data_IF_479513357519
#
_entry.id   IF_479513357519
#
_cell.length_a   1.000
_cell.length_b   1.000
_cell.length_c   1.000
_cell.angle_alpha   90.00
_cell.angle_beta   90.00
_cell.angle_gamma   90.00
#
_symmetry.space_group_name_H-M   'P 1'
#
loop_
_entity.id
_entity.type
_entity.pdbx_description
1 polymer ?
#
# COMPACT_ATOMS: atom_id res chain seq x y z
N UNK A 1 8.65 -8.23 -0.11
CA UNK A 1 8.64 -7.51 -0.83
C UNK A 1 6.71 -7.44 -1.25
N UNK A 2 5.95 -5.79 -1.21
CA UNK A 2 5.49 -5.67 0.15
C UNK A 2 4.15 -4.90 -0.36
N UNK A 3 3.53 -6.34 -0.99
CA UNK A 3 2.20 -6.77 -1.12
C UNK A 3 1.09 -6.30 0.32
N UNK A 4 0.22 -4.89 0.29
CA UNK A 4 0.01 -4.39 1.25
C UNK A 4 -0.81 -5.29 1.54
N UNK A 5 -1.13 -6.18 2.20
CA UNK A 5 -2.80 -6.80 2.51
C UNK A 5 -3.32 -6.04 3.92
N UNK A 6 -4.67 -5.57 3.19
CA UNK A 6 -5.37 -4.60 4.01
C UNK A 6 -7.03 -5.22 4.55
N UNK A 7 -7.05 -6.54 3.90
CA UNK A 7 -7.89 -7.76 4.37
C UNK A 7 -7.03 -8.82 4.89
N UNK A 8 -7.96 -9.40 6.04
CA UNK A 8 -7.58 -10.53 6.46
C UNK A 8 -7.56 -11.85 5.18
N UNK A 9 -7.18 -13.47 5.21
CA UNK A 9 -6.70 -14.16 4.45
C UNK A 9 -7.94 -14.61 4.57
N UNK A 10 -8.06 -15.17 2.75
CA UNK A 10 -9.20 -16.27 2.69
C UNK A 10 -8.93 -17.50 2.81
N UNK A 11 -9.58 -18.46 3.31
CA UNK A 11 -9.22 -19.68 4.17
C UNK A 11 -9.11 -21.03 2.51
N UNK A 12 -7.94 -21.38 2.25
CA UNK A 12 -7.84 -22.26 1.26
C UNK A 12 -8.73 -22.85 0.90
N UNK A 13 -9.48 -23.37 1.18
CA UNK A 13 -10.94 -24.40 0.50
C UNK A 13 -11.89 -23.49 0.36
N UNK A 14 -11.89 -22.20 0.69
CA UNK A 14 -12.96 -21.61 -0.17
C UNK A 14 -12.19 -20.82 -1.23
N UNK A 15 -10.89 -20.42 -1.67
CA UNK A 15 -10.32 -20.21 -2.82
C UNK A 15 -10.34 -21.15 -4.13
N UNK A 16 -10.13 -22.45 -2.99
CA UNK A 16 -10.03 -23.64 -4.19
C UNK A 16 -11.78 -23.44 -4.41
N UNK A 17 -12.85 -23.35 -3.53
CA UNK A 17 -14.05 -23.40 -4.29
C UNK A 17 -14.66 -22.72 -5.50
N UNK A 18 -13.50 -21.51 -5.17
CA UNK A 18 -13.86 -20.28 -6.15
C UNK A 18 -12.95 -20.66 -7.60
N UNK A 19 -11.74 -20.52 -7.36
CA UNK A 19 -10.97 -21.17 -8.51
C UNK A 19 -11.07 -22.15 -9.62
N UNK A 20 -11.58 -23.13 -8.56
CA UNK A 20 -11.61 -23.87 -9.59
C UNK A 20 -13.23 -23.57 -10.28
N UNK A 21 -14.11 -22.84 -10.45
CA UNK A 21 -15.27 -22.84 -11.69
C UNK A 21 -14.55 -22.13 -12.71
N UNK A 22 -15.31 -22.88 -13.73
CA UNK A 22 -14.71 -22.76 -15.24
C UNK A 22 -14.97 -21.21 -15.38
N UNK A 23 -15.62 -20.32 -15.05
CA UNK A 23 -15.69 -19.14 -15.80
C UNK A 23 -14.86 -18.09 -15.15
N UNK A 24 -13.84 -19.04 -14.06
CA UNK A 24 -12.61 -18.20 -13.27
C UNK A 24 -11.48 -18.65 -14.17
N UNK A 25 -11.52 -19.70 -14.51
CA UNK A 25 -10.16 -20.20 -14.88
C UNK A 25 -9.34 -19.50 -15.83
N UNK A 26 -9.21 -18.20 -16.85
CA UNK A 26 -8.54 -17.28 -17.08
C UNK A 26 -7.57 -16.72 -15.51
N UNK A 27 -7.76 -16.62 -14.70
CA UNK A 27 -6.83 -16.37 -13.29
C UNK A 27 -5.95 -16.83 -13.08
N UNK A 28 -4.89 -16.53 -12.92
CA UNK A 28 -3.72 -17.55 -13.03
C UNK A 28 -3.20 -17.89 -11.32
N UNK A 29 -2.52 -18.97 -11.28
CA UNK A 29 -2.54 -19.52 -10.04
C UNK A 29 -1.85 -18.81 -8.69
N UNK A 30 -0.80 -17.83 -9.41
CA UNK A 30 0.11 -16.96 -8.35
C UNK A 30 -1.07 -16.22 -8.28
N UNK A 31 -1.61 -15.15 -8.82
CA UNK A 31 -2.73 -14.41 -8.69
C UNK A 31 -3.86 -15.24 -7.00
N UNK A 32 -4.16 -15.91 -7.06
CA UNK A 32 -5.21 -16.77 -6.30
C UNK A 32 -4.24 -16.79 -4.85
N UNK A 33 -2.99 -17.13 -5.19
CA UNK A 33 -2.12 -17.61 -3.98
C UNK A 33 -1.89 -16.37 -3.01
N UNK A 34 -2.11 -14.89 -3.62
CA UNK A 34 -2.40 -13.75 -3.27
C UNK A 34 -3.16 -13.92 -2.13
N UNK A 35 -4.37 -14.07 -2.13
CA UNK A 35 -5.34 -14.08 -1.59
C UNK A 35 -5.88 -15.20 -0.25
N UNK A 36 -4.36 -16.05 0.10
CA UNK A 36 -3.86 -16.65 1.25
C UNK A 36 -3.26 -15.79 1.98
N UNK A 37 -2.94 -14.85 2.00
CA UNK A 37 -2.09 -13.64 2.50
C UNK A 37 -2.91 -12.39 2.76
N UNK A 38 -3.65 -12.23 2.18
CA UNK A 38 -4.90 -11.45 2.61
C UNK A 38 -5.82 -10.91 1.47
N UNK A 39 -7.59 -10.32 1.42
CA UNK A 39 -8.08 -10.16 0.45
C UNK A 39 -8.27 -9.14 -0.27
N UNK A 40 -6.84 -7.73 -0.02
CA UNK A 40 -7.37 -6.70 -0.66
C UNK A 40 -5.56 -6.41 -0.43
N UNK A 41 -5.20 -5.77 -1.92
CA UNK A 41 -3.55 -5.54 -1.91
C UNK A 41 -3.09 -4.65 -2.68
N UNK A 42 -2.12 -4.37 -2.74
CA UNK A 42 -1.03 -3.19 -3.51
C UNK A 42 0.32 -3.46 -3.77
N UNK A 43 0.22 -3.25 -4.81
CA UNK A 43 1.79 -3.14 -5.10
C UNK A 43 2.40 -0.92 -5.45
N UNK A 44 2.41 -0.40 -4.64
CA UNK A 44 2.84 0.99 -4.72
C UNK A 44 1.68 1.63 -5.19
N UNK A 45 1.39 2.13 -6.06
CA UNK A 45 0.09 2.86 -5.99
C UNK A 45 -1.17 2.50 -6.81
N UNK A 46 -0.32 0.65 -7.30
CA UNK A 46 -1.55 0.21 -7.80
C UNK A 46 -2.14 -0.93 -7.23
N UNK A 47 -3.80 -0.67 -7.29
CA UNK A 47 -4.81 -1.37 -6.28
C UNK A 47 -5.11 -2.70 -6.77
N UNK A 48 -4.61 -3.82 -6.54
CA UNK A 48 -5.46 -5.06 -7.69
C UNK A 48 -6.77 -5.29 -6.63
N UNK A 49 -7.30 -5.96 -7.96
CA UNK A 49 -8.57 -6.11 -7.59
C UNK A 49 -8.92 -7.75 -7.10
N UNK A 50 -9.84 -7.85 -6.43
CA UNK A 50 -10.97 -7.32 -6.33
C UNK A 50 -10.76 -5.86 -4.92
N UNK A 51 -11.94 -4.78 -5.35
CA UNK A 51 -11.99 -4.25 -4.35
C UNK A 51 -13.40 -4.22 -3.73
N UNK A 52 -13.46 -5.30 -2.54
CA UNK A 52 -14.15 -5.30 -1.21
C UNK A 52 -14.94 -6.65 -0.80
N UNK A 53 -15.03 -6.78 0.28
CA UNK A 53 -15.76 -7.64 0.87
C UNK A 53 -14.52 -8.94 1.55
N UNK A 54 -13.73 -8.63 2.79
CA UNK A 54 -12.79 -9.98 3.42
C UNK A 54 -13.47 -11.20 3.49
N UNK A 55 -15.14 -11.47 3.80
CA UNK A 55 -16.14 -12.56 3.42
C UNK A 55 -16.29 -13.36 2.32
N UNK A 56 -16.21 -12.32 1.11
CA UNK A 56 -16.72 -13.21 -0.24
C UNK A 56 -16.02 -13.04 -1.30
N UNK A 57 -14.57 -14.26 -1.62
CA UNK A 57 -14.01 -14.22 -2.56
C UNK A 57 -14.52 -15.07 -3.71
N UNK A 58 -15.84 -15.07 -3.68
CA UNK A 58 -16.66 -15.55 -5.17
C UNK A 58 -17.23 -14.66 -5.62
N UNK A 59 -17.61 -13.06 -4.69
CA UNK A 59 -17.98 -11.70 -5.32
C UNK A 59 -16.69 -10.85 -5.62
N UNK A 60 -15.70 -11.06 -4.79
CA UNK A 60 -14.63 -10.52 -5.61
C UNK A 60 -14.02 -11.28 -6.80
N UNK A 61 -14.24 -12.75 -7.23
CA UNK A 61 -13.96 -12.91 -8.66
C UNK A 61 -14.80 -12.56 -9.49
N UNK A 62 -16.24 -12.59 -8.98
CA UNK A 62 -17.09 -12.24 -10.42
C UNK A 62 -17.04 -10.31 -10.56
N UNK A 63 -16.22 -10.00 -9.45
CA UNK A 63 -15.97 -8.41 -9.71
C UNK A 63 -14.81 -8.40 -10.83
N UNK A 64 -13.77 -8.81 -10.66
CA UNK A 64 -12.93 -9.41 -11.51
C UNK A 64 -13.59 -9.64 -13.15
N UNK A 65 -14.76 -10.57 -12.98
CA UNK A 65 -15.45 -10.91 -14.57
C UNK A 65 -16.48 -10.02 -15.17
N UNK A 66 -16.60 -8.78 -14.44
CA UNK A 66 -17.96 -8.13 -14.60
C UNK A 66 -16.80 -6.90 -15.14
N UNK A 67 -16.14 -6.33 -14.75
CA UNK A 67 -15.26 -5.49 -14.98
C UNK A 67 -14.69 -5.68 -16.81
N UNK A 68 -13.87 -6.87 -16.65
CA UNK A 68 -13.31 -8.03 -18.08
C UNK A 68 -14.28 -8.28 -18.78
N UNK A 69 -15.85 -8.29 -18.70
CA UNK A 69 -16.63 -8.23 -19.65
C UNK A 69 -16.87 -7.82 -21.05
N UNK A 70 -16.06 -6.37 -21.21
CA UNK A 70 -16.32 -6.04 -22.25
C UNK A 70 -14.62 -5.77 -22.97
N UNK A 71 -13.69 -6.58 -22.08
CA UNK A 71 -12.47 -6.57 -22.77
C UNK A 71 -12.35 -7.46 -23.88
N UNK A 72 -12.03 -7.31 -25.00
CA UNK A 72 -12.01 -8.50 -25.71
C UNK A 72 -10.43 -9.28 -25.70
N UNK A 73 -9.62 -8.21 -25.56
CA UNK A 73 -7.86 -8.85 -25.25
C UNK A 73 -7.46 -8.93 -24.33
N UNK A 74 -7.91 -8.26 -23.39
CA UNK A 74 -7.16 -7.71 -22.06
C UNK A 74 -8.19 -8.56 -20.44
N UNK A 75 -7.13 -8.69 -19.45
CA UNK A 75 -7.67 -9.27 -18.26
C UNK A 75 -7.16 -8.27 -17.23
N UNK A 76 -7.68 -7.08 -16.67
CA UNK A 76 -7.07 -6.17 -16.03
C UNK A 76 -6.93 -6.79 -14.40
N UNK A 77 -5.95 -6.66 -13.54
CA UNK A 77 -6.05 -6.99 -12.51
C UNK A 77 -6.13 -6.03 -11.69
N UNK A 78 -5.35 -4.41 -11.77
CA UNK A 78 -5.11 -3.71 -10.87
C UNK A 78 -5.14 -2.23 -11.55
N UNK A 79 -5.53 -1.69 -11.12
CA UNK A 79 -5.43 0.00 -11.28
C UNK A 79 -5.12 0.82 -10.50
N UNK A 80 -4.40 2.14 -10.67
CA UNK A 80 -3.79 3.21 -9.95
C UNK A 80 -5.27 4.43 -9.58
N UNK A 81 -5.96 4.11 -10.12
CA UNK A 81 -7.28 5.73 -10.04
C UNK A 81 -6.91 6.85 -11.20
N UNK A 82 -5.61 6.50 -11.54
CA UNK A 82 -5.57 7.88 -12.50
C UNK A 82 -5.97 7.25 -14.19
N UNK A 83 -6.44 5.61 -14.29
CA UNK A 83 -7.45 5.25 -15.30
C UNK A 83 -6.23 4.75 -16.16
N UNK A 84 -5.09 4.67 -15.23
CA UNK A 84 -4.26 3.50 -15.45
C UNK A 84 -4.23 2.07 -15.02
N UNK A 85 -4.05 1.28 -15.76
CA UNK A 85 -4.78 -0.56 -15.36
C UNK A 85 -2.97 -1.09 -15.56
N UNK A 86 -2.74 -2.23 -15.10
CA UNK A 86 -2.07 -3.12 -14.81
C UNK A 86 -3.19 -4.60 -15.65
N UNK A 87 -2.88 -5.51 -16.87
CA UNK A 87 -3.65 -6.21 -17.41
C UNK A 87 -2.96 -7.32 -17.79
N UNK A 88 -3.47 -8.98 -17.90
CA UNK A 88 -3.08 -9.76 -18.50
C UNK A 88 -3.47 -9.64 -20.08
N UNK A 89 -2.31 -10.02 -21.62
CA UNK A 89 -3.02 -9.86 -22.42
C UNK A 89 -3.37 -11.43 -22.29
N UNK A 90 -4.27 -11.78 -23.15
CA UNK A 90 -5.00 -13.02 -23.25
C UNK A 90 -4.73 -14.17 -24.10
N UNK A 91 -3.78 -13.66 -24.97
CA UNK A 91 -3.27 -14.57 -25.94
C UNK A 91 -2.06 -15.48 -25.34
N UNK A 92 -1.03 -14.31 -25.00
CA UNK A 92 0.37 -14.75 -24.37
C UNK A 92 0.30 -14.28 -22.98
N UNK A 93 -0.22 -14.04 -22.07
CA UNK A 93 -0.32 -14.06 -20.48
C UNK A 93 0.63 -13.28 -19.78
N UNK A 94 1.11 -12.22 -20.82
CA UNK A 94 2.05 -11.48 -20.26
C UNK A 94 1.27 -9.73 -19.87
N UNK A 95 1.83 -9.43 -18.65
CA UNK A 95 1.52 -7.92 -17.99
C UNK A 95 1.93 -6.73 -18.88
N UNK A 96 0.56 -6.24 -19.57
CA UNK A 96 0.34 -4.55 -19.87
C UNK A 96 -0.17 -3.82 -19.20
N UNK A 97 0.77 -2.83 -19.31
CA UNK A 97 0.21 -0.99 -19.13
C UNK A 97 -0.62 -0.64 -20.09
N UNK A 98 -2.19 -0.44 -19.76
CA UNK A 98 -3.12 0.02 -20.22
C UNK A 98 -3.40 1.69 -19.68
N UNK A 99 -3.78 2.21 -20.28
CA UNK A 99 -4.33 3.86 -20.05
C UNK A 99 -5.78 4.27 -20.75
N UNK A 100 -6.72 4.15 -20.22
CA UNK A 100 -8.18 4.14 -21.24
C UNK A 100 -7.97 5.50 -22.28
N UNK A 101 -7.20 6.86 -21.72
CA UNK A 101 -7.04 7.59 -22.61
C UNK A 101 -5.91 7.78 -23.20
N UNK A 102 -4.97 6.95 -23.63
CA UNK A 102 -4.02 6.79 -24.80
C UNK A 102 -4.48 5.94 -25.55
N UNK A 103 -4.83 6.40 -26.77
CA UNK A 103 -4.38 5.37 -28.02
C UNK A 103 -3.11 5.06 -28.74
N UNK A 104 -2.75 3.60 -27.95
CA UNK A 104 -1.45 3.31 -28.67
C UNK A 104 -1.74 2.64 -30.01
N UNK A 105 -1.01 2.85 -30.76
CA UNK A 105 -1.40 2.93 -32.27
C UNK A 105 -0.68 1.68 -32.83
N UNK A 106 -0.03 0.47 -31.72
CA UNK A 106 0.10 -0.52 -32.13
C UNK A 106 -0.49 -1.47 -31.26
N UNK A 107 0.07 -1.92 -29.86
CA UNK A 107 -0.40 -2.81 -28.50
C UNK A 107 -0.26 -1.62 -27.10
N UNK A 108 -0.65 -1.86 -26.27
CA UNK A 108 -0.09 -1.22 -24.77
C UNK A 108 1.40 -2.00 -24.99
N UNK A 109 1.80 -1.18 -23.90
CA UNK A 109 2.95 -1.17 -23.49
C UNK A 109 3.27 -2.65 -22.65
N UNK A 110 4.11 -3.45 -22.93
CA UNK A 110 4.53 -4.59 -22.14
C UNK A 110 5.39 -4.09 -21.29
N UNK A 111 4.69 -4.63 -19.52
CA UNK A 111 5.70 -4.16 -18.36
C UNK A 111 6.52 -5.48 -18.00
N UNK A 112 6.06 -6.48 -17.97
CA UNK A 112 6.88 -7.81 -17.37
C UNK A 112 6.31 -8.96 -17.89
N UNK A 113 7.26 -10.28 -18.19
CA UNK A 113 6.38 -11.37 -18.44
C UNK A 113 5.46 -12.04 -17.87
N UNK A 114 5.52 -12.00 -16.30
CA UNK A 114 4.14 -12.54 -15.39
C UNK A 114 4.52 -11.75 -14.29
N UNK A 115 3.46 -12.43 -13.39
CA UNK A 115 2.98 -11.82 -11.94
C UNK A 115 4.03 -11.67 -10.94
N UNK A 116 5.00 -13.12 -10.98
CA UNK A 116 5.95 -13.59 -10.37
C UNK A 116 7.30 -12.23 -10.21
N UNK A 117 7.89 -11.80 -11.58
CA UNK A 117 8.64 -10.71 -11.82
C UNK A 117 7.81 -9.52 -11.71
N UNK A 118 6.47 -8.56 -12.20
CA UNK A 118 5.94 -7.80 -11.32
C UNK A 118 5.77 -7.77 -9.91
N UNK A 119 6.19 -8.68 -8.89
CA UNK A 119 6.45 -9.11 -7.63
C UNK A 119 7.63 -8.73 -7.59
N UNK A 120 8.32 -9.23 -8.10
CA UNK A 120 10.01 -9.34 -7.77
C UNK A 120 10.21 -7.58 -7.37
N UNK A 121 9.60 -7.04 -8.34
CA UNK A 121 9.98 -5.17 -7.86
C UNK A 121 9.72 -4.88 -7.15
N UNK A 122 8.84 -5.02 -6.24
CA UNK A 122 8.35 -4.22 -5.01
C UNK A 122 8.89 -4.95 -3.75
N UNK A 123 10.40 -4.66 -3.37
CA UNK A 123 10.78 -5.66 -2.26
C UNK A 123 10.13 -4.99 -0.36
N UNK A 124 9.34 -3.74 0.14
CA UNK A 124 10.12 -2.68 0.69
C UNK A 124 9.33 -3.53 2.17
N UNK A 125 7.84 -2.67 2.37
CA UNK A 125 7.25 -2.45 3.65
C UNK A 125 7.13 -3.43 4.60
N UNK A 126 5.63 -4.05 4.88
CA UNK A 126 5.53 -5.89 5.85
C UNK A 126 5.42 -6.44 4.53
N UNK A 127 5.60 -8.12 4.71
CA UNK A 127 5.40 -9.14 3.86
C UNK A 127 3.82 -9.88 4.47
N UNK A 128 3.39 -9.49 5.09
CA UNK A 128 1.91 -10.16 6.04
C UNK A 128 1.57 -9.45 6.59
N UNK A 129 0.28 -9.77 6.79
CA UNK A 129 -0.72 -8.56 8.17
C UNK A 129 -0.03 -8.88 9.70
N UNK A 130 0.12 -10.31 10.12
CA UNK A 130 0.77 -10.87 11.80
C UNK A 130 1.91 -9.98 11.30
N UNK A 131 2.90 -9.46 10.44
CA UNK A 131 4.04 -8.78 10.34
C UNK A 131 3.96 -7.49 10.46
N UNK A 132 3.16 -6.30 9.89
CA UNK A 132 2.65 -5.27 10.27
C UNK A 132 1.99 -5.01 11.59
N UNK A 133 1.13 -5.87 12.63
CA UNK A 133 0.63 -5.95 13.53
C UNK A 133 1.75 -6.00 14.26
N UNK A 134 2.65 -6.99 13.96
CA UNK A 134 4.23 -7.54 15.48
C UNK A 134 5.04 -5.87 14.90
N UNK A 135 5.05 -5.36 13.81
CA UNK A 135 5.76 -3.95 14.19
C UNK A 135 4.87 -3.27 14.46
N UNK A 136 3.42 -2.87 14.25
CA UNK A 136 2.33 -1.89 14.84
C UNK A 136 3.01 -1.86 16.73
N UNK A 137 2.50 -3.46 17.20
CA UNK A 137 3.25 -3.54 18.52
C UNK A 137 4.86 -2.90 18.84
N UNK A 138 5.12 -2.85 18.45
CA UNK A 138 6.97 -2.99 18.27
C UNK A 138 7.52 -1.65 18.39
N UNK A 139 6.79 -0.41 17.36
CA UNK A 139 6.39 0.81 17.60
C UNK A 139 5.90 1.32 18.42
N UNK A 140 4.67 0.74 19.20
CA UNK A 140 3.47 1.47 20.29
C UNK A 140 4.52 0.98 21.29
N UNK A 141 5.20 0.31 21.50
CA UNK A 141 6.40 -0.19 22.42
C UNK A 141 7.27 0.79 22.87
N UNK A 142 7.95 0.82 21.46
CA UNK A 142 9.30 1.99 21.15
C UNK A 142 8.76 3.47 21.65
N UNK A 143 7.91 3.58 21.77
CA UNK A 143 7.04 5.03 21.44
C UNK A 143 6.66 5.34 23.65
N UNK A 144 6.63 3.79 23.94
CA UNK A 144 5.99 3.99 25.32
C UNK A 144 7.31 3.98 26.09
N UNK A 145 8.08 3.69 25.28
CA UNK A 145 9.94 3.91 26.09
C UNK A 145 10.71 5.26 25.80
N UNK A 146 10.05 6.26 25.03
CA UNK A 146 10.66 7.22 24.61
C UNK A 146 9.83 8.20 25.20
N UNK A 147 10.52 9.43 25.68
CA UNK A 147 9.79 10.90 26.27
C UNK A 147 9.42 11.86 25.37
N UNK A 148 10.09 12.01 24.36
CA UNK A 148 10.44 12.68 23.03
C UNK A 148 10.33 12.03 21.46
N UNK A 149 9.78 12.88 20.63
CA UNK A 149 10.09 12.13 19.07
C UNK A 149 10.78 13.35 18.74
N UNK A 150 11.58 13.11 17.91
CA UNK A 150 12.08 14.37 16.68
C UNK A 150 11.44 14.25 15.21
N UNK A 151 10.86 15.58 14.19
CA UNK A 151 10.11 16.22 12.85
C UNK A 151 11.21 16.69 12.36
N UNK A 152 10.78 16.70 11.12
CA UNK A 152 11.51 18.07 10.68
C UNK A 152 10.08 18.66 10.11
N UNK A 153 10.14 20.39 10.16
CA UNK A 153 8.98 21.25 10.23
C UNK A 153 8.97 22.19 9.07
N UNK A 154 8.45 22.24 8.39
CA UNK A 154 8.56 23.25 6.89
C UNK A 154 7.85 24.97 7.53
N UNK A 155 8.90 25.85 7.72
CA UNK A 155 8.04 26.98 8.19
C UNK A 155 7.73 27.80 7.31
N UNK A 156 7.42 27.22 5.82
CA UNK A 156 7.32 28.06 4.70
C UNK A 156 5.54 28.11 4.58
N UNK A 157 4.86 26.47 4.83
CA UNK A 157 3.71 25.86 4.87
C UNK A 157 2.76 25.74 6.15
N UNK A 158 3.61 25.85 7.33
CA UNK A 158 3.82 25.78 8.57
C UNK A 158 2.88 24.53 9.23
N UNK A 159 4.07 23.11 8.19
CA UNK A 159 3.60 21.60 8.53
C UNK A 159 4.78 20.73 8.58
N UNK A 160 4.52 19.48 9.07
CA UNK A 160 5.75 18.54 9.73
C UNK A 160 5.98 17.81 8.11
N UNK A 161 7.31 17.54 8.16
CA UNK A 161 7.64 16.42 6.94
C UNK A 161 7.16 15.69 6.60
N UNK A 162 6.48 15.13 5.47
CA UNK A 162 5.50 14.46 4.74
C UNK A 162 5.85 14.27 3.36
N UNK A 163 5.15 12.86 2.98
CA UNK A 163 4.72 12.72 1.61
C UNK A 163 3.49 12.42 1.49
N UNK A 164 2.93 12.74 0.00
CA UNK A 164 1.60 11.80 -0.04
C UNK A 164 2.05 9.90 -0.12
N UNK A 165 1.40 9.14 0.40
CA UNK A 165 1.30 8.25 0.60
C UNK A 165 1.12 7.37 -0.09
N UNK A 166 1.39 6.64 0.06
CA UNK A 166 1.85 5.57 -1.71
C UNK A 166 0.72 4.43 -1.62
N UNK A 167 0.13 4.21 -0.38
CA UNK A 167 -0.63 3.26 0.25
C UNK A 167 -2.19 3.89 0.33
N UNK A 168 -2.12 4.81 0.82
CA UNK A 168 -3.49 5.80 0.99
C UNK A 168 -4.00 6.68 0.94
N UNK A 169 -3.46 7.30 -0.83
CA UNK A 169 -3.89 8.59 -1.45
C UNK A 169 -4.90 8.79 -1.74
N UNK A 170 -5.56 9.79 -1.61
CA UNK A 170 -4.24 11.50 -1.24
C UNK A 170 -3.68 11.38 0.18
N UNK A 171 -4.02 10.57 1.14
CA UNK A 171 -3.63 11.00 2.40
C UNK A 171 -2.31 11.29 2.16
N UNK A 172 -1.02 12.16 3.58
CA UNK A 172 0.32 12.09 3.56
C UNK A 172 0.54 11.08 4.69
N UNK A 173 1.93 10.75 4.30
CA UNK A 173 2.53 10.10 5.35
C UNK A 173 3.21 11.33 6.14
N UNK A 174 3.92 11.43 7.41
CA UNK A 174 4.05 12.78 8.14
C UNK A 174 5.06 11.76 8.90
N UNK A 175 6.16 12.28 8.94
CA UNK A 175 7.34 11.58 9.46
C UNK A 175 8.37 12.00 10.60
N UNK A 176 8.22 10.68 11.79
CA UNK A 176 8.55 11.09 13.30
C UNK A 176 9.86 10.05 13.41
N UNK A 177 10.67 10.49 14.07
CA UNK A 177 12.06 9.79 14.40
C UNK A 177 12.39 9.71 16.30
N UNK A 178 12.43 8.18 16.85
CA UNK A 178 12.99 8.20 17.92
C UNK A 178 14.20 8.84 18.25
N UNK A 179 14.61 9.28 17.25
CA UNK A 179 16.16 9.87 17.44
C UNK A 179 16.70 11.72 16.74
N UNK A 180 17.59 11.98 17.36
CA UNK A 180 17.46 13.27 16.91
C UNK A 180 18.81 12.97 15.47
N UNK A 181 19.36 11.82 15.37
CA UNK A 181 20.38 11.87 14.47
C UNK A 181 19.94 11.13 13.58
N UNK A 182 18.68 10.58 13.96
CA UNK A 182 17.39 9.59 12.99
C UNK A 182 17.07 10.38 11.79
N UNK A 183 16.53 11.78 12.55
CA UNK A 183 15.96 13.27 11.70
C UNK A 183 16.44 13.41 10.98
N UNK A 184 17.91 14.15 12.04
CA UNK A 184 19.28 15.07 10.77
C UNK A 184 19.21 14.14 9.59
N UNK A 185 19.47 12.85 9.47
CA UNK A 185 19.80 12.01 8.10
C UNK A 185 19.10 12.39 7.46
N UNK A 186 17.97 12.91 7.36
CA UNK A 186 17.00 13.39 6.48
C UNK A 186 17.09 15.02 6.12
N UNK A 187 17.32 15.26 6.69
CA UNK A 187 17.78 16.76 6.68
C UNK A 187 18.85 17.31 5.42
N UNK A 188 18.56 16.33 4.21
CA UNK A 188 19.21 15.87 2.22
C UNK A 188 18.94 17.20 1.60
N UNK A 189 19.20 17.25 0.62
CA UNK A 189 18.75 18.62 -0.49
C UNK A 189 16.76 18.31 -0.75
N UNK A 190 16.42 17.34 0.12
CA UNK A 190 14.50 17.48 -0.40
C UNK A 190 14.28 18.14 1.13
N UNK A 191 14.45 18.15 2.11
CA UNK A 191 14.09 18.74 3.15
C UNK A 191 15.44 20.13 4.02
N UNK A 192 16.49 20.25 3.01
CA UNK A 192 17.62 21.23 3.21
C UNK A 192 17.74 22.19 4.41
N UNK A 193 15.94 22.98 4.23
CA UNK A 193 15.55 24.41 4.46
C UNK A 193 14.11 24.01 5.81
N UNK A 194 14.10 22.73 6.28
CA UNK A 194 13.32 21.92 7.08
C UNK A 194 13.74 22.23 8.42
N UNK A 195 13.01 22.85 9.66
CA UNK A 195 13.68 22.61 11.13
C UNK A 195 14.00 21.59 11.56
N UNK A 196 14.81 21.49 12.24
CA UNK A 196 14.24 20.01 13.03
C UNK A 196 13.86 20.30 14.46
N UNK A 197 12.52 19.51 15.07
CA UNK A 197 11.78 19.91 16.38
C UNK A 197 11.95 18.83 16.77
N UNK A 198 11.17 18.76 17.62
CA UNK A 198 10.90 17.73 19.01
C UNK A 198 9.85 18.08 19.78
N UNK A 199 8.83 17.27 20.02
CA UNK A 199 7.84 17.25 20.72
C UNK A 199 7.72 16.19 22.18
N UNK A 200 7.14 16.30 22.98
CA UNK A 200 6.75 15.19 24.07
C UNK A 200 6.09 13.80 23.23
N UNK A 201 5.99 12.38 23.45
CA UNK A 201 5.33 11.45 23.43
C UNK A 201 3.62 11.81 23.65
N UNK A 202 3.26 12.34 24.80
CA UNK A 202 2.24 13.13 25.11
C UNK A 202 1.40 13.50 24.02
N UNK A 203 2.50 14.73 23.63
CA UNK A 203 1.57 15.86 22.62
C UNK A 203 1.81 15.04 21.40
N UNK A 204 2.31 14.23 20.99
CA UNK A 204 2.67 13.26 19.71
C UNK A 204 0.63 12.81 19.95
N UNK A 205 0.54 11.88 20.87
CA UNK A 205 -0.66 11.09 20.75
C UNK A 205 -1.96 12.08 21.47
N UNK A 206 -1.87 13.28 21.86
CA UNK A 206 -3.17 13.53 22.25
C UNK A 206 -3.57 15.06 21.66
N UNK A 207 -2.36 15.28 20.77
CA UNK A 207 -2.77 16.66 19.14
C UNK A 207 -2.60 16.00 18.17
N UNK A 208 -1.38 15.39 17.81
CA UNK A 208 -1.51 15.33 16.54
C UNK A 208 -1.76 13.71 15.98
N UNK A 209 -1.87 12.97 16.81
CA UNK A 209 -2.39 11.66 16.31
C UNK A 209 -3.92 12.15 16.50
N UNK A 210 -4.38 11.91 17.09
CA UNK A 210 -6.13 12.73 17.11
C UNK A 210 -6.44 14.04 15.63
N UNK A 211 -5.66 14.74 15.35
CA UNK A 211 -5.63 15.65 14.09
C UNK A 211 -5.38 14.85 12.75
N UNK A 212 -4.34 13.62 12.58
CA UNK A 212 -4.19 12.88 11.48
C UNK A 212 -5.40 11.87 11.29
N UNK A 213 -5.95 11.65 12.58
CA UNK A 213 -7.09 10.37 12.46
C UNK A 213 -8.03 11.07 11.95
N UNK A 214 -8.57 12.49 12.27
CA UNK A 214 -9.29 13.24 11.51
C UNK A 214 -9.63 13.36 10.06
N UNK A 215 -8.34 13.42 9.58
CA UNK A 215 -8.30 13.97 8.12
C UNK A 215 -7.54 12.40 7.42
N UNK A 216 -7.87 11.05 8.02
CA UNK A 216 -7.45 9.94 7.42
C UNK A 216 -5.72 9.74 7.00
N UNK A 217 -5.23 10.78 7.54
CA UNK A 217 -3.51 10.56 7.16
C UNK A 217 -2.89 9.85 8.45
N UNK A 218 -1.20 9.10 7.60
CA UNK A 218 -0.57 8.21 8.68
C UNK A 218 0.51 8.91 8.80
N UNK A 219 1.35 7.93 9.77
CA UNK A 219 2.49 8.27 10.10
C UNK A 219 3.55 7.04 10.06
N UNK A 220 4.71 7.77 9.43
CA UNK A 220 6.18 6.61 9.26
C UNK A 220 6.97 7.42 11.14
N UNK A 221 7.39 5.87 11.36
CA UNK A 221 8.15 6.56 12.73
C UNK A 221 9.34 5.88 12.40
N UNK A 222 10.66 6.29 12.34
CA UNK A 222 12.22 5.88 12.05
C UNK A 222 11.88 5.28 10.85
N UNK A 223 11.48 6.42 10.45
CA UNK A 223 11.58 6.50 8.61
C UNK A 223 12.72 6.42 7.79
N UNK A 224 13.42 5.62 6.88
CA UNK A 224 14.55 4.84 5.88
C UNK A 224 14.22 5.63 5.12
N UNK A 225 15.64 6.28 3.99
CA UNK A 225 16.17 6.45 2.66
C UNK A 225 15.70 5.17 1.54
N UNK A 226 15.59 4.02 2.28
CA UNK A 226 14.81 3.17 1.95
C UNK A 226 13.08 2.86 1.27
N UNK A 227 12.86 3.66 2.47
CA UNK A 227 11.06 3.45 2.75
C UNK A 227 11.20 3.19 4.42
N UNK A 228 9.70 3.03 5.02
CA UNK A 228 9.34 2.66 5.94
C UNK A 228 7.96 1.75 6.05
N UNK A 229 7.43 1.73 7.46
CA UNK A 229 5.99 1.58 7.36
C UNK A 229 4.77 2.41 7.48
N UNK A 230 4.20 2.73 6.75
CA UNK A 230 3.36 3.45 7.34
C UNK A 230 2.01 2.84 8.20
N UNK A 231 1.52 4.09 9.19
CA UNK A 231 0.32 3.45 10.39
C UNK A 231 -0.38 4.29 10.51
N UNK A 232 -1.43 4.15 10.46
CA UNK A 232 -2.86 4.99 10.65
C UNK A 232 -2.56 5.42 11.80
N UNK A 233 -3.17 6.24 12.22
CA UNK A 233 -3.15 7.33 13.64
C UNK A 233 -4.33 6.68 14.49
N UNK A 234 -5.12 6.43 13.94
CA UNK A 234 -6.31 5.75 14.47
C UNK A 234 -5.92 4.26 15.19
N UNK A 235 -4.85 3.34 14.56
CA UNK A 235 -4.19 2.50 14.92
C UNK A 235 -3.05 2.63 15.92
N UNK A 236 -2.73 3.44 16.47
CA UNK A 236 -1.63 3.73 17.38
C UNK A 236 -2.41 4.59 18.58
N UNK A 237 -3.74 5.01 18.49
CA UNK A 237 -4.58 5.63 19.64
C UNK A 237 -5.76 4.01 19.77
N UNK A 238 -5.65 3.33 19.42
CA UNK A 238 -6.74 2.25 19.78
C UNK A 238 -5.50 1.25 20.49
N UNK A 239 -4.59 1.23 20.91
CA UNK A 239 -3.72 0.23 21.59
C UNK A 239 -3.56 0.26 23.01
#
# INVERSE_FOLDING_TARGET
>A
MKINYTLKPVAIEEIEKVKNLEKFSFIESTYWDLFQQGNRFYLGKWKFYPIRDEHHIRKTAMDVVTMNRQSDAYIFIAEDGDENYIAYHKEDGKLHFINDHAGFDIDPPLIYDDLDELLEAFSYKSNSYAEHENKLEAITRLLDQQDTLYYLYNRDIDDIAGTLSVEFFPAITFFFWTTEAGAKAYQTELWENFELKKMSVDTFYSEILEDFAEYGDVVGIDWENNGGEEFFAEALLEM
#
